data_IF_723493729193
#
_entry.id   IF_723493729193
#
_cell.length_a   1.000
_cell.length_b   1.000
_cell.length_c   1.000
_cell.angle_alpha   90.00
_cell.angle_beta   90.00
_cell.angle_gamma   90.00
#
_symmetry.space_group_name_H-M   'P 1'
#
loop_
_entity.id
_entity.type
_entity.pdbx_description
1 polymer ?
#
# COMPACT_ATOMS: atom_id res chain seq x y z
N UNK A 1 -16.38 37.70 -5.93
CA UNK A 1 -16.27 37.73 -7.00
C UNK A 1 -15.06 38.34 -7.62
N UNK A 2 -14.39 37.15 -8.47
CA UNK A 2 -12.77 38.31 -9.13
C UNK A 2 -12.92 38.94 -11.11
N UNK A 3 -14.24 38.95 -11.10
CA UNK A 3 -14.99 39.46 -12.55
C UNK A 3 -14.47 39.09 -13.49
N UNK A 4 -13.82 37.36 -13.27
CA UNK A 4 -13.21 36.78 -14.87
C UNK A 4 -14.95 35.79 -15.40
N UNK A 5 -14.51 36.31 -17.06
CA UNK A 5 -15.34 35.16 -17.23
C UNK A 5 -15.75 34.04 -17.10
N UNK A 6 -16.64 32.84 -17.42
CA UNK A 6 -16.51 31.47 -17.48
C UNK A 6 -15.15 31.30 -18.03
N UNK A 7 -15.22 31.42 -19.77
CA UNK A 7 -13.76 31.89 -20.57
C UNK A 7 -12.62 31.84 -19.70
N UNK A 8 -12.64 32.68 -18.84
CA UNK A 8 -11.10 33.51 -18.35
C UNK A 8 -11.08 32.56 -17.33
N UNK A 9 -11.90 31.97 -16.65
CA UNK A 9 -11.92 31.29 -15.50
C UNK A 9 -10.88 29.77 -15.91
N UNK A 10 -11.39 28.99 -16.75
CA UNK A 10 -11.14 27.75 -17.37
C UNK A 10 -10.06 28.08 -18.35
N UNK A 11 -9.64 28.64 -18.76
CA UNK A 11 -8.32 28.99 -19.23
C UNK A 11 -7.20 29.14 -18.19
N UNK A 12 -7.66 30.21 -17.11
CA UNK A 12 -6.42 30.30 -16.36
C UNK A 12 -6.22 29.29 -15.60
N UNK A 13 -7.37 28.08 -15.49
CA UNK A 13 -7.29 26.60 -14.58
C UNK A 13 -6.49 25.96 -15.43
N UNK A 14 -6.42 25.92 -16.79
CA UNK A 14 -5.55 25.47 -17.82
C UNK A 14 -3.90 25.69 -17.78
N UNK A 15 -3.94 27.13 -18.10
CA UNK A 15 -2.73 27.49 -17.45
C UNK A 15 -1.91 27.11 -15.79
N UNK A 16 -2.94 26.94 -15.35
CA UNK A 16 -2.24 26.29 -13.29
C UNK A 16 -2.08 25.19 -13.42
N UNK A 17 -2.83 24.04 -14.45
CA UNK A 17 -2.35 22.50 -14.91
C UNK A 17 -1.05 22.80 -15.49
N UNK A 18 -0.19 23.51 -16.06
CA UNK A 18 1.06 23.82 -17.03
C UNK A 18 2.07 24.29 -15.74
N UNK A 19 1.80 24.53 -14.70
CA UNK A 19 2.41 25.24 -13.42
C UNK A 19 3.31 23.84 -12.80
N UNK A 20 5.10 24.10 -13.11
CA UNK A 20 5.89 23.54 -12.54
C UNK A 20 5.60 23.27 -10.69
N UNK A 21 5.64 22.14 -10.09
CA UNK A 21 5.14 22.46 -8.29
C UNK A 21 6.90 21.06 -7.96
N UNK A 22 6.33 21.62 -6.94
CA UNK A 22 7.63 20.52 -6.05
C UNK A 22 6.68 20.08 -4.40
N UNK A 23 6.16 19.26 -4.40
CA UNK A 23 6.22 19.00 -3.00
C UNK A 23 6.88 17.79 -2.33
N UNK A 24 6.44 17.48 -0.92
CA UNK A 24 7.59 17.38 -0.08
C UNK A 24 6.26 17.00 1.42
N UNK A 25 6.54 15.79 1.87
CA UNK A 25 5.61 15.55 3.03
C UNK A 25 6.52 14.71 3.35
N UNK A 26 6.03 14.36 4.80
CA UNK A 26 6.45 13.56 5.78
C UNK A 26 5.49 12.71 6.58
N UNK A 27 5.42 11.39 6.09
CA UNK A 27 4.17 10.18 6.27
C UNK A 27 5.02 8.82 7.12
N UNK A 28 4.49 9.20 8.26
CA UNK A 28 4.49 8.43 9.77
C UNK A 28 3.93 7.26 9.54
N UNK A 29 3.89 6.03 9.27
CA UNK A 29 3.35 4.63 9.29
C UNK A 29 2.91 3.99 10.42
N UNK A 30 2.34 3.30 10.93
CA UNK A 30 2.42 2.16 11.87
C UNK A 30 1.62 1.06 11.89
N UNK A 31 1.56 0.07 12.58
CA UNK A 31 0.69 -1.39 13.20
C UNK A 31 1.71 -1.91 13.95
N UNK A 32 0.32 -2.34 14.48
CA UNK A 32 0.70 -2.97 16.19
C UNK A 32 1.22 -4.50 15.40
N UNK A 33 2.26 -4.95 16.33
CA UNK A 33 2.83 -6.21 15.54
C UNK A 33 3.41 -7.15 16.96
N UNK A 34 4.45 -8.58 16.53
CA UNK A 34 5.64 -8.70 17.70
C UNK A 34 7.10 -7.98 16.89
N UNK A 35 7.28 -7.83 18.12
CA UNK A 35 8.86 -7.18 18.27
C UNK A 35 9.85 -7.95 17.37
N UNK A 36 10.71 -6.81 16.51
CA UNK A 36 11.36 -7.95 15.29
C UNK A 36 10.68 -8.72 14.38
N UNK A 37 9.94 -8.98 14.69
CA UNK A 37 8.49 -9.64 13.74
C UNK A 37 7.57 -9.31 12.42
N UNK A 38 6.38 -8.81 12.95
CA UNK A 38 5.25 -8.20 12.54
C UNK A 38 5.37 -6.70 13.07
N UNK A 39 5.75 -6.19 14.18
CA UNK A 39 5.55 -4.77 14.37
C UNK A 39 6.12 -4.02 13.16
N UNK A 40 5.02 -2.84 12.60
CA UNK A 40 5.56 -2.22 12.01
C UNK A 40 5.48 -0.54 11.85
N UNK A 41 6.54 0.02 12.08
CA UNK A 41 7.06 1.87 12.29
C UNK A 41 7.78 1.98 11.30
N UNK A 42 6.97 2.89 10.11
CA UNK A 42 7.95 3.76 8.91
C UNK A 42 7.90 5.20 9.49
N UNK A 43 8.85 5.18 9.31
CA UNK A 43 8.61 7.15 8.49
C UNK A 43 9.53 7.12 7.27
N UNK A 44 8.22 8.13 6.59
CA UNK A 44 8.91 8.01 5.08
C UNK A 44 8.61 9.55 4.64
N UNK A 45 9.60 10.18 3.68
CA UNK A 45 9.89 11.34 2.71
C UNK A 45 9.67 11.01 1.67
N UNK A 46 8.67 11.50 1.40
CA UNK A 46 8.73 11.45 -0.12
C UNK A 46 8.55 13.30 -1.01
N UNK A 47 9.49 13.22 -1.95
CA UNK A 47 9.88 13.97 -2.40
C UNK A 47 9.16 14.20 -3.90
N UNK A 48 8.55 14.80 -4.31
CA UNK A 48 7.77 14.85 -6.04
C UNK A 48 7.75 16.40 -6.34
N UNK A 49 8.27 16.43 -8.17
CA UNK A 49 8.70 17.20 -8.48
C UNK A 49 7.88 16.89 -10.41
N UNK A 50 6.68 18.01 -10.42
CA UNK A 50 6.95 18.06 -11.63
C UNK A 50 7.22 18.89 -12.71
N UNK A 51 7.17 18.59 -14.42
CA UNK A 51 7.72 20.15 -14.52
C UNK A 51 6.56 19.83 -16.33
N UNK A 52 6.01 20.69 -16.47
CA UNK A 52 4.75 20.91 -18.14
C UNK A 52 6.17 20.57 -18.88
N UNK A 53 5.41 19.51 -19.97
CA UNK A 53 5.65 19.52 -21.14
C UNK A 53 4.87 19.58 -22.28
N UNK A 54 4.86 20.43 -23.16
CA UNK A 54 3.59 20.94 -24.14
C UNK A 54 2.69 21.17 -23.22
N UNK A 55 1.66 21.36 -23.92
CA UNK A 55 0.32 21.85 -23.41
C UNK A 55 -0.60 20.64 -22.32
N UNK A 56 -0.32 19.53 -22.61
CA UNK A 56 -0.91 18.79 -21.54
C UNK A 56 -0.36 17.23 -20.57
N UNK A 57 0.69 17.59 -21.05
CA UNK A 57 2.24 16.52 -20.18
C UNK A 57 2.66 17.34 -19.22
N UNK A 58 2.97 15.98 -18.27
CA UNK A 58 4.51 16.81 -17.35
C UNK A 58 5.16 15.47 -18.07
N UNK A 59 6.43 16.27 -17.32
CA UNK A 59 7.47 15.14 -17.01
C UNK A 59 7.60 14.86 -15.22
N UNK A 60 7.66 14.58 -14.46
CA UNK A 60 8.19 14.04 -13.01
C UNK A 60 9.52 13.40 -12.48
N UNK A 61 9.40 13.70 -11.44
CA UNK A 61 10.36 12.93 -10.63
C UNK A 61 10.15 12.53 -9.31
N UNK A 62 10.33 11.44 -8.80
CA UNK A 62 10.03 11.06 -7.32
C UNK A 62 11.04 10.41 -6.87
N UNK A 63 11.46 10.91 -5.12
CA UNK A 63 12.23 10.80 -4.07
C UNK A 63 11.93 9.96 -3.16
N UNK A 64 11.84 8.94 -2.57
CA UNK A 64 11.54 8.62 -1.37
C UNK A 64 12.67 8.21 -0.77
N UNK A 65 12.41 8.75 0.80
CA UNK A 65 12.96 8.39 1.69
C UNK A 65 12.11 7.46 2.83
N UNK A 66 12.41 6.30 2.72
CA UNK A 66 12.24 5.59 3.43
C UNK A 66 13.06 4.38 4.71
N UNK A 67 12.48 4.96 6.17
CA UNK A 67 12.83 4.14 7.30
C UNK A 67 11.79 3.37 7.82
N UNK A 68 12.43 1.77 8.07
CA UNK A 68 11.40 0.93 8.41
C UNK A 68 11.75 0.06 9.42
N UNK A 69 10.87 0.09 10.72
CA UNK A 69 11.44 -0.57 12.11
C UNK A 69 10.21 -1.30 12.33
N UNK A 70 10.84 -2.87 12.57
CA UNK A 70 10.07 -4.15 13.12
C UNK A 70 10.14 -4.02 14.46
N UNK A 71 11.23 -3.38 15.04
CA UNK A 71 11.97 -3.61 16.65
C UNK A 71 12.77 -5.06 16.65
N UNK A 72 13.06 -4.74 17.86
CA UNK A 72 14.05 -5.97 18.22
C UNK A 72 13.67 -7.43 18.56
N UNK A 73 14.08 -8.60 18.05
CA UNK A 73 13.54 -10.02 18.51
C UNK A 73 13.61 -10.40 20.19
N UNK A 74 13.02 -10.80 21.16
CA UNK A 74 13.61 -10.78 21.81
C UNK A 74 13.94 -12.68 22.08
N UNK A 75 15.17 -13.22 22.71
CA UNK A 75 15.98 -14.28 22.66
C UNK A 75 15.86 -14.48 24.11
N UNK A 76 15.66 -13.87 25.13
CA UNK A 76 16.13 -14.02 26.65
C UNK A 76 15.14 -15.53 27.11
N UNK A 77 14.10 -15.93 26.41
CA UNK A 77 13.38 -17.16 26.51
C UNK A 77 13.74 -17.96 24.69
N UNK A 78 14.59 -19.08 25.08
CA UNK A 78 14.28 -19.53 24.16
C UNK A 78 12.57 -20.51 23.73
N UNK A 79 12.75 -21.18 22.36
CA UNK A 79 11.02 -21.89 22.49
C UNK A 79 10.18 -20.87 22.22
N UNK A 80 9.76 -19.86 22.88
CA UNK A 80 8.89 -18.76 22.50
C UNK A 80 8.13 -18.65 20.82
N UNK A 81 6.90 -18.51 21.20
CA UNK A 81 5.71 -18.61 19.89
C UNK A 81 6.66 -17.85 18.77
N UNK A 82 7.01 -16.87 19.40
CA UNK A 82 7.67 -15.54 18.05
C UNK A 82 8.88 -15.81 17.76
N UNK A 83 9.87 -16.96 18.45
CA UNK A 83 10.68 -16.84 17.93
C UNK A 83 10.72 -18.13 17.10
N UNK A 84 9.37 -19.71 17.30
CA UNK A 84 9.39 -20.77 16.60
C UNK A 84 8.45 -20.19 15.13
N UNK A 85 8.37 -18.78 15.31
CA UNK A 85 7.33 -18.48 14.06
C UNK A 85 7.75 -16.94 13.10
N UNK A 86 9.29 -17.21 13.50
CA UNK A 86 10.37 -15.71 12.59
C UNK A 86 11.17 -17.42 12.12
N UNK A 87 11.94 -16.65 10.88
CA UNK A 87 12.94 -16.92 10.07
C UNK A 87 13.27 -18.51 10.12
N UNK A 88 14.25 -19.35 10.14
CA UNK A 88 14.72 -20.11 10.05
C UNK A 88 14.63 -21.08 11.49
N UNK A 89 14.12 -20.16 12.97
CA UNK A 89 14.59 -20.96 14.15
C UNK A 89 14.13 -22.32 14.18
N UNK A 90 12.75 -22.51 14.06
CA UNK A 90 12.12 -23.42 14.33
C UNK A 90 12.53 -24.45 13.19
N UNK A 91 13.13 -24.40 12.07
CA UNK A 91 14.37 -25.47 11.39
C UNK A 91 14.97 -25.74 11.80
N UNK A 92 15.75 -25.21 12.89
CA UNK A 92 17.15 -25.19 13.65
C UNK A 92 17.24 -26.09 14.62
N UNK A 93 15.88 -25.97 15.52
CA UNK A 93 15.58 -26.90 16.96
C UNK A 93 15.01 -28.16 16.12
N UNK A 94 14.51 -28.21 15.06
CA UNK A 94 13.79 -29.66 14.65
C UNK A 94 15.12 -30.77 14.47
N UNK A 95 14.45 -31.49 15.42
CA UNK A 95 15.90 -33.24 14.75
C UNK A 95 14.73 -33.72 13.52
N UNK A 96 14.08 -33.45 12.25
CA UNK A 96 13.34 -33.85 11.57
C UNK A 96 13.69 -33.21 10.35
N UNK A 97 14.13 -34.32 9.90
CA UNK A 97 14.01 -34.73 7.96
C UNK A 97 14.28 -33.52 7.41
N UNK A 98 14.83 -32.07 7.31
CA UNK A 98 14.77 -30.52 6.78
C UNK A 98 15.59 -30.58 5.73
N UNK A 99 15.92 -30.72 4.60
CA UNK A 99 17.05 -30.29 3.68
C UNK A 99 17.85 -29.79 3.89
N UNK A 100 19.60 -29.52 3.94
CA UNK A 100 19.98 -28.43 3.89
C UNK A 100 19.31 -27.49 3.31
N UNK A 101 19.42 -26.41 3.74
CA UNK A 101 20.62 -25.67 4.98
C UNK A 101 20.15 -26.04 5.92
N UNK A 102 18.58 -26.56 6.42
CA UNK A 102 17.79 -26.74 7.27
C UNK A 102 18.06 -28.25 7.92
N UNK A 103 19.30 -28.88 7.05
CA UNK A 103 19.05 -30.49 8.23
C UNK A 103 20.35 -30.26 9.36
N UNK A 104 19.84 -31.23 10.11
CA UNK A 104 20.46 -30.75 11.52
C UNK A 104 22.13 -31.18 11.21
N UNK A 105 22.55 -29.63 11.25
CA UNK A 105 24.07 -29.79 10.87
C UNK A 105 24.57 -29.56 12.58
N UNK A 106 25.74 -30.56 13.29
CA UNK A 106 26.48 -30.05 14.43
C UNK A 106 26.05 -28.57 14.80
N UNK A 107 26.47 -27.85 13.47
CA UNK A 107 27.05 -26.13 13.69
C UNK A 107 24.87 -25.67 13.87
N UNK A 108 24.26 -26.37 13.90
CA UNK A 108 22.84 -25.82 13.76
C UNK A 108 22.85 -25.04 15.85
N UNK A 109 22.88 -25.95 16.69
CA UNK A 109 23.42 -25.41 17.81
C UNK A 109 24.25 -23.79 18.31
N UNK A 110 25.18 -24.00 17.55
CA UNK A 110 26.03 -22.83 17.49
C UNK A 110 25.41 -21.94 16.71
N UNK A 111 24.45 -21.65 15.73
CA UNK A 111 24.04 -20.79 15.05
C UNK A 111 22.75 -20.46 16.34
N UNK A 112 21.82 -21.19 16.22
CA UNK A 112 21.23 -20.94 17.95
C UNK A 112 21.87 -20.18 18.96
N UNK A 113 23.08 -20.65 19.64
CA UNK A 113 23.79 -20.03 20.22
C UNK A 113 24.30 -18.68 20.23
N UNK A 114 24.72 -18.50 19.16
CA UNK A 114 25.08 -17.10 18.66
C UNK A 114 24.45 -16.57 17.49
N UNK A 115 23.27 -15.58 17.37
CA UNK A 115 22.44 -14.72 16.48
C UNK A 115 23.67 -14.21 16.14
N UNK A 116 22.99 -13.34 14.74
CA UNK A 116 23.84 -12.28 14.46
C UNK A 116 22.66 -11.36 14.81
N UNK A 117 22.57 -9.89 14.31
CA UNK A 117 21.21 -9.00 14.38
C UNK A 117 20.30 -9.06 14.64
N UNK A 118 19.78 -9.04 15.73
CA UNK A 118 18.24 -9.49 16.79
C UNK A 118 17.43 -8.01 16.06
N UNK A 119 17.67 -6.70 15.41
CA UNK A 119 16.83 -5.60 15.44
C UNK A 119 16.87 -5.51 13.89
N UNK A 120 15.46 -5.64 13.56
CA UNK A 120 14.97 -5.32 12.26
C UNK A 120 14.55 -4.05 11.72
N UNK A 121 15.52 -3.30 11.51
CA UNK A 121 15.07 -2.39 11.01
C UNK A 121 16.00 -1.73 9.27
N UNK A 122 15.90 -0.92 8.54
CA UNK A 122 16.00 -1.25 6.75
C UNK A 122 15.77 0.18 7.01
N UNK A 123 16.94 0.65 6.27
CA UNK A 123 16.40 2.32 5.28
C UNK A 123 17.20 2.49 3.65
N UNK A 124 16.20 2.91 3.24
CA UNK A 124 16.13 3.16 1.40
C UNK A 124 15.97 4.24 1.13
N UNK A 125 16.25 4.40 -0.28
CA UNK A 125 15.62 5.80 -1.01
C UNK A 125 15.04 4.79 -2.41
N UNK A 126 13.91 4.87 -2.68
CA UNK A 126 13.20 5.14 -3.90
C UNK A 126 13.37 6.12 -4.96
N UNK A 127 13.88 5.65 -6.28
CA UNK A 127 13.63 6.70 -7.17
C UNK A 127 12.68 6.37 -8.29
N UNK A 128 11.85 7.38 -8.60
CA UNK A 128 11.14 7.00 -10.06
C UNK A 128 11.25 8.07 -10.93
N UNK A 129 10.84 8.03 -12.13
CA UNK A 129 10.68 8.91 -13.26
C UNK A 129 9.80 8.76 -13.92
N UNK A 130 8.81 9.74 -14.64
CA UNK A 130 7.57 9.68 -15.54
C UNK A 130 7.12 10.34 -16.35
N UNK A 131 6.36 9.99 -17.12
CA UNK A 131 5.03 11.22 -18.02
C UNK A 131 3.86 10.91 -17.86
N UNK A 132 3.02 11.82 -17.54
CA UNK A 132 1.76 12.11 -17.67
C UNK A 132 0.99 13.12 -17.71
N UNK A 133 0.07 12.54 -18.51
CA UNK A 133 -1.12 13.62 -19.09
C UNK A 133 -2.53 13.14 -18.38
N UNK A 134 -4.11 13.51 -19.03
CA UNK A 134 -4.89 13.81 -18.24
C UNK A 134 -5.45 11.80 -18.32
N UNK A 135 -4.93 11.34 -19.63
CA UNK A 135 -5.30 10.41 -20.70
C UNK A 135 -3.88 9.01 -20.13
N UNK A 136 -2.75 9.67 -20.26
CA UNK A 136 -1.77 8.62 -19.91
C UNK A 136 -0.91 8.99 -19.07
N UNK A 137 -0.66 7.64 -17.95
CA UNK A 137 0.77 8.03 -17.05
C UNK A 137 1.69 6.71 -17.35
N UNK A 138 2.93 6.81 -17.71
CA UNK A 138 3.79 6.12 -17.54
C UNK A 138 5.46 6.11 -16.33
N UNK A 139 5.76 5.38 -15.63
CA UNK A 139 6.87 5.96 -15.02
C UNK A 139 7.21 4.65 -14.85
N UNK A 140 8.69 4.40 -14.45
CA UNK A 140 10.30 3.86 -14.08
C UNK A 140 11.18 4.21 -13.16
N UNK A 141 11.13 3.62 -12.07
CA UNK A 141 11.83 3.61 -11.32
C UNK A 141 12.40 2.09 -10.35
N UNK A 142 12.82 2.64 -9.11
CA UNK A 142 13.03 1.48 -7.91
C UNK A 142 12.27 1.47 -6.93
N UNK A 143 12.39 0.32 -6.12
CA UNK A 143 12.25 -0.06 -4.91
C UNK A 143 13.48 0.76 -4.22
N UNK A 144 12.53 0.96 -2.76
CA UNK A 144 13.91 1.38 -1.84
C UNK A 144 15.44 0.97 -2.15
N UNK A 145 16.35 0.96 -2.84
CA UNK A 145 17.79 1.14 -2.54
C UNK A 145 18.12 1.03 -1.35
N UNK A 146 18.43 0.13 -0.86
CA UNK A 146 19.44 0.07 0.30
C UNK A 146 18.78 -0.87 1.88
N UNK A 147 17.82 -1.13 0.74
CA UNK A 147 16.85 -2.57 1.24
C UNK A 147 17.36 -3.77 0.50
N UNK A 148 17.54 -5.21 1.87
CA UNK A 148 17.64 -6.29 1.51
C UNK A 148 17.76 -6.66 0.06
N UNK A 149 16.43 -6.68 -0.18
CA UNK A 149 15.71 -7.14 -1.16
C UNK A 149 15.00 -5.50 -1.97
N UNK A 150 15.89 -5.51 -3.40
CA UNK A 150 14.90 -3.89 -3.88
C UNK A 150 15.25 -4.60 -5.73
N UNK A 151 14.40 -3.89 -6.17
CA UNK A 151 14.02 -4.48 -7.51
C UNK A 151 13.39 -2.85 -8.57
N UNK A 152 13.82 -2.88 -9.86
CA UNK A 152 12.99 -2.27 -10.95
C UNK A 152 11.43 -2.46 -10.56
N UNK A 153 10.63 -0.98 -10.73
CA UNK A 153 9.48 -0.98 -10.61
C UNK A 153 8.43 0.26 -11.50
N UNK A 154 7.53 -0.10 -11.71
CA UNK A 154 7.26 1.15 -12.80
C UNK A 154 5.63 0.78 -13.06
N UNK A 155 5.18 1.65 -14.08
CA UNK A 155 3.57 0.68 -14.27
C UNK A 155 3.30 1.94 -15.83
N UNK A 156 2.35 1.32 -16.29
CA UNK A 156 1.38 2.40 -17.39
C UNK A 156 -0.10 1.93 -17.33
N UNK A 157 -0.63 3.53 -17.22
CA UNK A 157 -2.26 3.97 -16.59
C UNK A 157 -2.68 4.27 -17.42
N UNK A 158 -3.54 4.17 -18.50
CA UNK A 158 -4.26 4.70 -19.53
C UNK A 158 -5.70 5.15 -19.36
N UNK A 159 -6.37 6.19 -19.21
CA UNK A 159 -8.23 6.21 -19.12
C UNK A 159 -8.24 6.84 -20.47
N UNK A 160 -9.59 6.41 -20.80
CA UNK A 160 -10.24 6.59 -22.02
C UNK A 160 -11.84 6.28 -21.78
N UNK A 161 -12.77 7.50 -22.36
CA UNK A 161 -14.23 7.06 -22.13
C UNK A 161 -14.80 6.80 -23.41
N UNK A 162 -15.73 5.91 -22.98
CA UNK A 162 -16.45 5.32 -24.36
C UNK A 162 -18.28 5.51 -24.28
N UNK A 163 -18.48 6.62 -24.76
CA UNK A 163 -19.82 6.93 -24.03
C UNK A 163 -20.30 7.58 -22.52
N UNK A 164 -20.88 7.27 -22.18
CA UNK A 164 -21.13 8.16 -21.00
C UNK A 164 -20.39 7.11 -19.84
N UNK A 165 -19.70 6.10 -19.81
CA UNK A 165 -18.79 5.71 -19.15
C UNK A 165 -17.21 5.73 -19.21
N UNK A 166 -16.81 5.82 -18.29
CA UNK A 166 -15.01 6.10 -17.98
C UNK A 166 -14.72 5.13 -17.62
N UNK A 167 -13.59 4.34 -18.24
CA UNK A 167 -12.47 3.52 -18.13
C UNK A 167 -10.79 3.74 -17.71
N UNK A 168 -10.58 3.05 -16.81
CA UNK A 168 -9.03 3.02 -16.59
C UNK A 168 -8.43 1.62 -16.65
N UNK A 169 -7.16 1.70 -17.67
CA UNK A 169 -6.50 0.72 -17.30
C UNK A 169 -4.68 0.69 -16.48
N UNK A 170 -4.67 0.04 -15.26
CA UNK A 170 -3.21 -0.24 -15.06
C UNK A 170 -2.37 -1.46 -14.93
N UNK A 171 -1.75 -1.21 -15.86
CA UNK A 171 -0.36 -2.55 -15.67
C UNK A 171 0.79 -1.67 -14.84
N UNK A 172 1.53 -2.60 -14.01
CA UNK A 172 2.29 -1.95 -12.92
C UNK A 172 3.27 -3.13 -11.89
N UNK A 173 4.08 -3.07 -11.85
CA UNK A 173 5.29 -3.47 -10.85
C UNK A 173 5.30 -2.68 -9.43
N UNK A 174 4.53 -3.08 -8.61
CA UNK A 174 4.86 -2.26 -7.39
C UNK A 174 5.22 -3.27 -5.92
N UNK A 175 6.53 -2.77 -4.91
CA UNK A 175 6.60 -3.30 -3.89
C UNK A 175 5.13 -3.61 -2.68
N UNK A 176 5.13 -4.91 -2.41
CA UNK A 176 3.98 -4.68 -0.93
C UNK A 176 4.63 -4.16 0.31
N UNK A 177 3.68 -3.39 0.31
CA UNK A 177 4.25 -2.59 1.52
C UNK A 177 3.71 -2.98 3.15
N UNK A 178 3.03 -3.96 3.12
CA UNK A 178 2.13 -3.82 4.53
C UNK A 178 2.96 -4.31 5.71
N UNK A 179 4.40 -5.07 5.64
CA UNK A 179 4.96 -5.06 6.08
C UNK A 179 6.52 -4.71 6.14
N UNK A 180 7.53 -4.73 7.20
CA UNK A 180 8.89 -4.73 6.85
C UNK A 180 9.26 -5.93 6.12
N UNK A 181 9.10 -7.27 6.21
CA UNK A 181 9.37 -8.40 5.70
C UNK A 181 9.08 -8.19 4.05
N UNK A 182 7.76 -7.82 4.28
CA UNK A 182 7.07 -7.61 2.14
C UNK A 182 7.75 -6.46 1.76
N UNK A 183 7.91 -5.54 2.49
CA UNK A 183 8.49 -4.22 2.01
C UNK A 183 10.19 -4.52 1.40
N UNK A 184 10.84 -4.40 2.64
CA UNK A 184 12.26 -4.56 2.58
C UNK A 184 12.74 -5.47 2.57
N UNK A 185 12.50 -6.65 3.01
CA UNK A 185 12.92 -8.20 2.80
C UNK A 185 13.21 -7.97 4.91
N UNK A 186 13.88 -9.25 5.01
CA UNK A 186 14.31 -9.49 6.34
C UNK A 186 15.76 -10.20 6.21
N UNK A 187 16.82 -10.32 7.15
CA UNK A 187 17.79 -11.25 7.26
C UNK A 187 17.54 -11.79 8.54
N UNK A 188 17.79 -13.26 8.50
CA UNK A 188 17.62 -14.86 9.23
C UNK A 188 18.60 -14.36 10.18
N UNK A 189 18.56 -14.04 11.46
CA UNK A 189 19.25 -13.70 12.27
C UNK A 189 20.57 -15.00 13.01
N UNK A 190 20.07 -16.36 12.29
CA UNK A 190 21.05 -17.25 12.70
C UNK A 190 21.75 -17.41 11.42
N UNK A 191 21.02 -18.00 10.29
CA UNK A 191 21.56 -17.87 9.02
C UNK A 191 22.46 -17.25 7.87
N UNK A 192 21.48 -15.92 8.08
CA UNK A 192 21.92 -15.07 7.26
C UNK A 192 21.48 -14.94 6.09
N UNK A 193 20.72 -15.96 6.27
CA UNK A 193 19.65 -16.00 4.87
C UNK A 193 18.56 -14.80 4.74
N UNK A 194 18.69 -14.21 3.79
CA UNK A 194 17.46 -12.97 2.92
C UNK A 194 16.52 -13.63 2.54
N UNK A 195 14.91 -12.97 3.24
CA UNK A 195 13.74 -13.33 1.94
C UNK A 195 12.76 -12.44 2.15
N UNK A 196 12.10 -12.53 1.55
CA UNK A 196 11.26 -11.13 1.67
C UNK A 196 11.09 -10.26 0.52
N UNK A 197 10.46 -9.10 0.87
CA UNK A 197 10.58 -7.71 -0.32
C UNK A 197 9.78 -8.09 -1.55
N UNK A 198 8.78 -8.61 -1.28
CA UNK A 198 7.56 -8.79 -2.48
C UNK A 198 7.18 -7.81 -3.15
N UNK A 199 7.00 -8.36 -4.59
CA UNK A 199 6.52 -7.46 -5.25
C UNK A 199 5.32 -7.96 -6.11
N UNK A 200 4.40 -7.27 -6.50
CA UNK A 200 3.03 -7.26 -7.49
C UNK A 200 3.21 -6.80 -8.47
N UNK A 201 3.17 -7.91 -9.71
CA UNK A 201 3.17 -7.79 -10.93
C UNK A 201 1.83 -7.87 -11.19
N UNK A 202 1.00 -6.46 -11.63
CA UNK A 202 -0.60 -6.92 -11.94
C UNK A 202 -1.46 -5.96 -12.69
N UNK A 203 -2.31 -6.23 -12.81
CA UNK A 203 -3.11 -5.32 -13.77
C UNK A 203 -4.58 -5.11 -13.03
N UNK A 204 -4.86 -3.80 -13.32
CA UNK A 204 -6.45 -3.54 -12.66
C UNK A 204 -7.20 -2.86 -13.86
N UNK A 205 -8.52 -2.90 -14.04
CA UNK A 205 -9.22 -2.69 -14.62
C UNK A 205 -10.59 -2.01 -13.80
N UNK A 206 -10.39 -0.72 -14.11
CA UNK A 206 -11.62 -0.04 -13.69
C UNK A 206 -12.63 1.25 -14.92
N UNK A 207 -13.60 0.43 -14.67
CA UNK A 207 -15.35 1.14 -15.25
C UNK A 207 -16.06 2.35 -14.21
N UNK A 208 -16.40 3.24 -14.53
CA UNK A 208 -17.50 4.09 -13.87
C UNK A 208 -18.63 4.79 -14.73
N UNK A 209 -19.80 4.73 -14.38
CA UNK A 209 -21.17 5.92 -15.23
C UNK A 209 -21.48 6.21 -14.43
N UNK A 210 -21.94 7.59 -14.96
CA UNK A 210 -23.51 8.18 -14.24
C UNK A 210 -24.65 8.13 -15.01
N UNK A 211 -25.27 7.64 -14.01
CA UNK A 211 -26.94 6.92 -14.10
C UNK A 211 -27.88 8.25 -13.14
N UNK A 212 -28.25 9.09 -14.16
CA UNK A 212 -28.55 10.44 -13.41
C UNK A 212 -27.62 11.34 -12.60
N UNK A 213 -27.86 10.86 -11.21
CA UNK A 213 -27.38 11.45 -10.23
C UNK A 213 -26.41 10.69 -9.05
N UNK A 214 -26.33 9.07 -9.93
CA UNK A 214 -25.72 7.65 -9.21
C UNK A 214 -24.28 8.08 -10.12
N UNK A 215 -23.44 7.62 -9.42
CA UNK A 215 -22.00 6.84 -10.04
C UNK A 215 -21.72 5.43 -9.60
N UNK A 216 -22.01 4.95 -10.59
CA UNK A 216 -21.87 3.23 -10.52
C UNK A 216 -20.57 2.76 -11.02
N UNK A 217 -19.39 2.61 -10.24
CA UNK A 217 -18.41 1.87 -10.45
C UNK A 217 -17.91 0.40 -10.05
N UNK A 218 -17.15 -0.02 -11.05
CA UNK A 218 -16.75 -1.51 -10.60
C UNK A 218 -14.81 -1.28 -11.20
N UNK A 219 -13.96 -1.91 -10.31
CA UNK A 219 -12.68 -2.16 -10.63
C UNK A 219 -12.50 -4.09 -9.85
N UNK A 220 -11.58 -4.38 -11.41
CA UNK A 220 -11.41 -5.48 -11.13
C UNK A 220 -9.83 -5.56 -10.76
N UNK A 221 -8.87 -6.13 -10.40
CA UNK A 221 -7.79 -6.60 -10.31
C UNK A 221 -7.07 -7.46 -10.78
N UNK A 222 -6.01 -7.96 -10.75
CA UNK A 222 -5.49 -9.45 -10.85
C UNK A 222 -4.26 -9.35 -10.51
N UNK A 223 -3.42 -10.16 -10.21
CA UNK A 223 -1.70 -10.26 -10.23
C UNK A 223 -0.94 -11.34 -9.32
N UNK A 224 0.43 -11.20 -9.88
CA UNK A 224 1.36 -12.37 -9.48
C UNK A 224 2.24 -11.83 -8.32
N UNK A 225 2.40 -12.08 -6.99
CA UNK A 225 3.09 -11.56 -6.14
C UNK A 225 4.65 -12.57 -5.99
N UNK A 226 5.64 -12.06 -6.12
CA UNK A 226 6.80 -12.83 -5.84
C UNK A 226 7.73 -12.04 -5.31
N UNK A 227 8.63 -12.68 -4.27
CA UNK A 227 9.57 -11.88 -3.23
C UNK A 227 11.46 -13.03 -3.55
N UNK A 228 12.15 -12.49 -3.36
CA UNK A 228 13.27 -13.17 -2.61
C UNK A 228 13.34 -14.77 -1.77
N UNK A 229 13.47 -15.51 -1.96
CA UNK A 229 13.23 -16.58 -1.31
C UNK A 229 11.56 -16.46 -0.90
N UNK A 230 10.40 -16.28 -1.32
CA UNK A 230 9.09 -16.12 -0.91
C UNK A 230 8.25 -17.01 -1.97
N UNK A 231 7.45 -18.25 -1.29
CA UNK A 231 6.55 -18.86 -2.07
C UNK A 231 5.54 -17.85 -3.41
N UNK A 232 5.54 -17.91 -4.44
CA UNK A 232 4.69 -17.30 -5.34
C UNK A 232 3.63 -17.38 -5.28
N UNK A 233 2.28 -15.97 -5.22
CA UNK A 233 1.60 -15.99 -5.28
C UNK A 233 0.21 -15.55 -5.86
N UNK A 234 -0.46 -15.66 -6.60
CA UNK A 234 -1.74 -15.17 -7.18
C UNK A 234 -2.79 -14.48 -6.55
N UNK A 235 -2.88 -12.93 -7.17
CA UNK A 235 -4.22 -12.49 -6.05
C UNK A 235 -5.61 -11.86 -7.40
N UNK A 236 -6.92 -11.94 -7.17
CA UNK A 236 -7.62 -11.54 -7.21
C UNK A 236 -8.30 -10.43 -6.39
N UNK A 237 -8.75 -9.52 -7.20
CA UNK A 237 -9.70 -8.37 -6.11
C UNK A 237 -10.66 -7.67 -7.13
N UNK A 238 -11.73 -7.43 -6.21
CA UNK A 238 -13.17 -6.98 -7.06
C UNK A 238 -13.69 -5.81 -5.95
N UNK A 239 -13.44 -4.69 -6.06
CA UNK A 239 -14.17 -3.68 -5.60
C UNK A 239 -15.54 -2.98 -6.93
N UNK A 240 -16.47 -2.60 -6.42
CA UNK A 240 -17.87 -2.25 -6.97
C UNK A 240 -19.04 -1.36 -5.99
N UNK A 241 -19.81 -0.49 -6.32
CA UNK A 241 -20.53 0.19 -5.58
C UNK A 241 -21.11 1.28 -6.39
N UNK A 242 -21.64 2.10 -5.71
CA UNK A 242 -22.45 3.06 -6.72
C UNK A 242 -22.29 4.41 -5.36
N UNK A 243 -21.84 5.66 -5.41
CA UNK A 243 -21.86 6.91 -4.71
C UNK A 243 -23.13 7.99 -4.78
N UNK A 244 -24.09 8.77 -4.58
CA UNK A 244 -25.08 9.48 -5.13
C UNK A 244 -24.22 10.65 -3.90
N UNK A 245 -24.40 11.52 -4.36
CA UNK A 245 -24.24 13.31 -3.59
C UNK A 245 -26.23 13.15 -3.24
N UNK A 246 -25.75 13.53 -1.64
CA UNK A 246 -27.08 13.76 -0.89
C UNK A 246 -26.75 15.80 -0.71
N UNK A 247 -25.88 16.14 -0.91
CA UNK A 247 -25.76 17.50 -1.05
C UNK A 247 -24.82 18.20 -1.74
N UNK A 248 -24.96 19.24 -2.60
CA UNK A 248 -24.50 19.71 -3.72
C UNK A 248 -24.03 20.86 -3.73
N UNK A 249 -23.28 21.76 -3.54
CA UNK A 249 -23.24 23.60 -3.93
C UNK A 249 -21.54 23.78 -4.27
N UNK A 250 -21.80 24.98 -5.55
CA UNK A 250 -19.90 24.57 -5.76
C UNK A 250 -19.18 25.44 -4.70
N UNK A 251 -19.23 25.01 -3.85
CA UNK A 251 -18.36 24.86 -2.91
C UNK A 251 -17.73 23.84 -1.69
N UNK A 252 -18.71 22.92 -1.59
CA UNK A 252 -19.53 21.45 -0.74
C UNK A 252 -20.07 20.58 -1.53
N UNK A 253 -19.61 19.59 -1.03
CA UNK A 253 -20.65 18.19 -1.56
C UNK A 253 -20.18 17.10 -0.48
N UNK A 254 -21.93 16.40 0.16
CA UNK A 254 -21.71 15.44 0.49
C UNK A 254 -22.11 14.13 -0.42
N UNK A 255 -21.50 13.23 -0.18
CA UNK A 255 -21.81 11.33 -1.00
C UNK A 255 -22.04 10.72 0.10
N UNK A 256 -22.82 9.71 -0.25
CA UNK A 256 -22.90 8.19 0.32
C UNK A 256 -23.40 7.44 -0.52
N UNK A 257 -23.26 6.17 -0.22
CA UNK A 257 -23.26 4.63 -1.32
C UNK A 257 -23.14 3.85 -0.39
N UNK A 258 -22.90 2.55 -1.64
CA UNK A 258 -22.82 1.11 -0.86
C UNK A 258 -21.56 1.05 -1.94
N UNK A 259 -20.03 0.05 -1.18
CA UNK A 259 -19.25 -0.50 -1.49
C UNK A 259 -18.92 -1.65 -0.78
N UNK A 260 -18.43 -2.21 -1.96
CA UNK A 260 -18.32 -3.97 -1.58
C UNK A 260 -16.75 -4.51 -2.32
N UNK A 261 -16.14 -5.22 -1.31
CA UNK A 261 -14.71 -5.55 -1.84
C UNK A 261 -14.89 -6.99 -2.09
N UNK A 262 -13.82 -7.97 -2.78
CA UNK A 262 -13.63 -9.25 -2.94
C UNK A 262 -12.15 -9.42 -3.08
N UNK A 263 -11.26 -10.07 -2.26
CA UNK A 263 -10.36 -10.59 -2.29
C UNK A 263 -10.01 -11.91 -2.74
N UNK A 264 -8.97 -12.05 -3.45
CA UNK A 264 -8.55 -14.07 -3.05
C UNK A 264 -7.14 -14.15 -3.55
N UNK A 265 -6.65 -14.61 -2.81
CA UNK A 265 -5.11 -15.10 -3.25
C UNK A 265 -5.27 -16.86 -2.88
N UNK A 266 -4.01 -16.87 -3.95
CA UNK A 266 -3.86 -18.82 -3.97
C UNK A 266 -3.40 -19.26 -2.73
N UNK A 267 -3.00 -18.67 -2.04
CA UNK A 267 -2.01 -18.94 -0.49
C UNK A 267 -1.83 -18.03 0.54
N UNK A 268 -1.74 -18.65 1.63
CA UNK A 268 -1.94 -17.93 2.74
C UNK A 268 -0.50 -17.92 2.89
N UNK A 269 0.23 -16.42 2.76
CA UNK A 269 2.07 -16.07 3.33
C UNK A 269 1.79 -15.07 4.17
N UNK A 270 0.75 -14.79 5.24
CA UNK A 270 0.68 -13.95 6.15
C UNK A 270 2.02 -14.13 6.94
N UNK A 271 2.81 -14.91 7.11
CA UNK A 271 3.67 -15.60 8.35
C UNK A 271 5.03 -15.19 8.09
N UNK A 272 5.91 -14.67 9.01
CA UNK A 272 7.34 -14.42 9.12
C UNK A 272 8.13 -15.72 9.10
N UNK A 273 8.08 -16.73 9.21
CA UNK A 273 8.79 -18.13 8.69
C UNK A 273 9.66 -18.11 7.13
N UNK A 274 10.41 -18.46 7.30
CA UNK A 274 11.43 -18.79 5.66
C UNK A 274 10.98 -19.07 4.45
N UNK A 275 10.43 -18.44 3.78
CA UNK A 275 9.76 -18.84 2.44
C UNK A 275 8.31 -17.79 2.60
N UNK A 276 7.92 -17.52 3.45
CA UNK A 276 6.25 -16.87 4.06
C UNK A 276 7.10 -15.37 3.02
N UNK A 277 5.72 -14.76 3.07
CA UNK A 277 5.66 -13.04 2.11
C UNK A 277 5.59 -12.13 3.60
N UNK A 278 4.95 -12.38 4.94
CA UNK A 278 4.50 -11.12 5.97
C UNK A 278 3.21 -9.73 5.21
N UNK A 279 2.77 -10.73 4.31
CA UNK A 279 1.50 -10.27 3.75
C UNK A 279 0.59 -10.08 4.06
N UNK A 280 -1.21 -9.87 4.65
CA UNK A 280 -2.20 -10.50 4.34
C UNK A 280 -3.02 -11.09 3.10
N UNK A 281 -3.21 -12.26 2.65
CA UNK A 281 -3.08 -12.71 1.63
C UNK A 281 -4.54 -13.77 2.24
N UNK A 282 -5.47 -13.55 2.62
CA UNK A 282 -6.88 -14.53 2.65
C UNK A 282 -7.32 -15.21 1.08
N UNK A 283 -8.15 -16.33 1.64
CA UNK A 283 -8.46 -17.15 -0.08
C UNK A 283 -9.50 -16.71 -0.18
N UNK A 284 -10.27 -15.94 1.05
CA UNK A 284 -11.83 -15.16 1.09
C UNK A 284 -11.62 -14.13 1.77
N UNK A 285 -11.87 -13.12 1.39
CA UNK A 285 -11.97 -11.55 2.27
C UNK A 285 -13.48 -10.90 1.44
N UNK A 286 -14.66 -10.67 1.72
CA UNK A 286 -15.47 -9.60 1.74
C UNK A 286 -15.86 -8.83 2.74
N UNK A 287 -16.15 -7.71 2.15
CA UNK A 287 -16.78 -6.39 2.69
C UNK A 287 -17.93 -5.73 2.14
N UNK A 288 -18.39 -5.11 3.02
CA UNK A 288 -19.95 -4.44 2.33
C UNK A 288 -19.58 -3.16 3.58
N UNK A 289 -19.72 -2.09 2.99
CA UNK A 289 -19.50 -0.63 3.48
C UNK A 289 -20.32 0.64 3.17
N UNK A 290 -20.73 1.52 4.08
CA UNK A 290 -21.53 2.67 3.25
C UNK A 290 -20.60 3.60 3.98
N UNK A 291 -19.63 4.60 2.83
CA UNK A 291 -19.07 5.60 2.99
C UNK A 291 -19.81 6.84 3.19
N UNK A 292 -19.44 8.02 3.56
CA UNK A 292 -19.33 9.23 3.51
C UNK A 292 -18.46 10.25 3.44
N UNK A 293 -18.53 10.39 2.19
CA UNK A 293 -17.53 11.70 1.95
C UNK A 293 -18.43 13.10 2.22
N UNK A 294 -17.15 13.88 2.71
CA UNK A 294 -17.70 15.57 2.82
C UNK A 294 -16.50 16.02 2.37
N UNK A 295 -16.49 16.83 1.08
CA UNK A 295 -15.57 17.15 0.40
C UNK A 295 -16.11 18.87 0.41
N UNK A 296 -14.90 19.78 0.89
CA UNK A 296 -15.64 21.25 0.96
C UNK A 296 -14.50 22.14 0.28
N UNK A 297 -14.74 23.49 0.59
CA UNK A 297 -13.83 24.41 0.48
C UNK A 297 -14.56 25.67 1.02
N UNK A 298 -13.89 26.73 2.13
CA UNK A 298 -13.55 27.83 2.04
C UNK A 298 -12.63 28.59 2.16
N UNK A 299 -13.02 29.87 1.22
CA UNK A 299 -11.27 30.66 0.76
C UNK A 299 -10.33 29.85 0.87
N UNK A 300 -9.05 29.49 1.31
CA UNK A 300 -7.95 29.33 1.54
C UNK A 300 -8.17 27.92 1.59
N UNK A 301 -8.72 27.51 2.55
CA UNK A 301 -8.78 26.39 3.02
C UNK A 301 -9.71 24.96 2.29
N UNK A 302 -9.29 24.12 2.27
CA UNK A 302 -9.74 22.61 1.38
C UNK A 302 -9.67 21.35 1.48
N UNK A 303 -10.79 20.54 2.17
CA UNK A 303 -10.90 19.19 2.75
C UNK A 303 -11.67 18.39 2.15
N UNK A 304 -11.47 17.40 1.78
CA UNK A 304 -12.03 15.65 1.84
C UNK A 304 -12.07 14.78 3.40
N UNK A 305 -13.24 14.52 3.45
CA UNK A 305 -13.14 13.31 5.27
C UNK A 305 -14.14 12.33 4.11
N UNK A 306 -13.58 11.02 4.56
CA UNK A 306 -14.49 10.25 4.32
C UNK A 306 -14.34 9.16 5.42
N UNK A 307 -15.30 8.94 5.55
CA UNK A 307 -15.90 7.86 7.26
C UNK A 307 -16.58 6.94 6.20
N UNK A 308 -16.17 5.40 6.39
CA UNK A 308 -16.96 4.22 5.88
C UNK A 308 -17.09 2.95 7.00
N UNK A 309 -18.23 3.08 7.12
CA UNK A 309 -18.82 2.25 8.30
C UNK A 309 -19.21 0.53 7.87
N UNK A 310 -18.77 -0.97 8.03
CA UNK A 310 -19.48 -1.61 7.19
C UNK A 310 -19.25 -2.92 8.10
N UNK A 311 -18.79 -3.86 7.59
CA UNK A 311 -19.01 -5.66 7.66
C UNK A 311 -18.21 -6.70 6.84
N UNK A 312 -17.29 -6.80 7.06
CA UNK A 312 -16.19 -8.14 6.92
C UNK A 312 -16.55 -9.51 7.34
N UNK A 313 -16.04 -10.12 6.30
CA UNK A 313 -15.53 -11.59 6.52
C UNK A 313 -14.38 -12.15 5.91
N UNK A 314 -13.89 -13.17 6.56
CA UNK A 314 -12.61 -13.72 6.33
C UNK A 314 -12.56 -15.27 6.45
N UNK A 315 -11.35 -15.76 5.52
CA UNK A 315 -11.02 -16.80 5.61
C UNK A 315 -10.00 -17.49 5.10
N UNK A 316 -9.10 -17.83 5.90
CA UNK A 316 -7.79 -18.26 5.53
C UNK A 316 -7.28 -19.91 5.45
N UNK A 317 -6.76 -20.17 4.77
CA UNK A 317 -6.06 -21.72 4.30
C UNK A 317 -4.86 -21.91 5.72
N UNK A 318 -4.76 -22.82 5.56
CA UNK A 318 -3.15 -23.63 6.60
C UNK A 318 -2.41 -23.50 5.57
N UNK A 319 -1.10 -23.29 6.22
CA UNK A 319 0.09 -22.98 5.53
C UNK A 319 1.16 -22.94 5.64
N UNK A 320 1.98 -24.05 4.96
CA UNK A 320 3.46 -24.40 5.65
C UNK A 320 4.43 -23.18 5.66
N UNK A 321 5.12 -23.85 7.53
CA UNK A 321 5.74 -23.17 7.70
C UNK A 321 6.96 -22.52 7.19
N UNK A 322 7.26 -23.23 5.94
CA UNK A 322 8.79 -23.12 5.14
C UNK A 322 8.00 -23.83 3.54
N UNK A 323 7.11 -22.72 2.75
CA UNK A 323 6.44 -22.81 1.67
C UNK A 323 7.16 -23.20 0.59
N UNK A 324 8.55 -22.81 -0.11
CA UNK A 324 9.55 -22.54 -0.62
C UNK A 324 10.09 -23.67 -0.51
N UNK A 325 9.74 -24.85 0.06
CA UNK A 325 10.42 -26.68 0.51
C UNK A 325 9.90 -27.27 -0.27
N UNK A 326 9.08 -27.29 -1.20
CA UNK A 326 7.96 -28.24 -1.77
C UNK A 326 8.33 -29.21 -1.81
N UNK A 327 9.22 -29.95 -2.12
CA UNK A 327 9.70 -31.56 -2.04
C UNK A 327 9.75 -32.38 -0.75
N UNK A 328 9.26 -31.48 0.43
CA UNK A 328 8.94 -31.60 1.62
C UNK A 328 8.17 -31.98 2.23
N UNK A 329 6.73 -31.25 1.29
CA UNK A 329 5.85 -30.56 1.97
C UNK A 329 4.76 -31.96 2.83
N UNK A 330 5.14 -32.93 2.26
CA UNK A 330 4.55 -34.24 3.26
C UNK A 330 5.35 -34.57 4.44
N UNK A 331 6.49 -34.69 4.30
CA UNK A 331 7.25 -34.33 5.62
C UNK A 331 6.88 -33.48 6.53
N UNK A 332 7.03 -31.81 6.10
CA UNK A 332 6.63 -30.85 6.79
C UNK A 332 5.58 -30.86 7.56
N UNK A 333 4.02 -31.57 6.78
CA UNK A 333 3.15 -31.65 7.41
C UNK A 333 3.01 -32.74 8.31
N UNK A 334 3.79 -33.90 8.06
CA UNK A 334 4.03 -35.27 9.50
C UNK A 334 4.52 -34.62 10.57
N UNK A 335 5.10 -33.92 10.90
CA UNK A 335 6.26 -32.82 11.58
C UNK A 335 5.55 -31.63 12.44
N UNK A 336 4.51 -31.63 11.95
CA UNK A 336 4.08 -30.42 12.33
C UNK A 336 4.28 -29.15 12.29
N UNK A 337 4.51 -29.18 11.16
CA UNK A 337 5.36 -28.04 10.41
C UNK A 337 4.21 -27.07 9.59
N UNK A 338 2.98 -27.21 10.24
CA UNK A 338 1.80 -26.47 9.33
C UNK A 338 1.18 -25.47 10.73
N UNK A 339 0.80 -24.11 10.29
CA UNK A 339 0.11 -23.32 10.07
C UNK A 339 -1.42 -23.14 10.29
N UNK A 340 -2.03 -23.88 11.34
CA UNK A 340 -3.57 -24.30 10.66
C UNK A 340 -3.93 -22.78 11.24
N UNK A 341 -4.22 -22.56 10.20
CA UNK A 341 -5.21 -21.39 9.49
C UNK A 341 -6.06 -21.29 10.81
N UNK A 342 -6.27 -19.69 11.27
CA UNK A 342 -7.39 -19.52 11.81
C UNK A 342 -8.44 -18.88 10.94
N UNK A 343 -9.17 -20.06 10.20
CA UNK A 343 -9.88 -20.16 9.46
C UNK A 343 -11.19 -19.12 9.27
N UNK A 344 -11.86 -19.56 9.31
CA UNK A 344 -12.85 -18.27 9.56
C UNK A 344 -13.24 -17.68 10.41
N UNK A 345 -13.31 -16.27 10.00
CA UNK A 345 -13.80 -15.06 10.96
C UNK A 345 -15.21 -14.71 10.68
N UNK A 346 -16.20 -15.19 11.51
CA UNK A 346 -17.30 -14.70 10.62
C UNK A 346 -17.58 -13.25 10.74
N UNK A 347 -18.58 -12.38 10.63
CA UNK A 347 -19.07 -11.55 10.01
C UNK A 347 -18.32 -10.33 11.18
N UNK A 348 -17.35 -9.75 11.32
CA UNK A 348 -16.91 -8.59 11.96
C UNK A 348 -17.32 -7.08 11.51
N UNK A 349 -17.52 -6.32 12.54
CA UNK A 349 -17.49 -4.86 12.12
C UNK A 349 -16.53 -4.22 11.67
N UNK A 350 -16.33 -3.53 10.32
CA UNK A 350 -15.45 -2.64 10.24
C UNK A 350 -15.03 -1.13 10.30
N UNK A 351 -14.13 0.04 10.07
CA UNK A 351 -14.40 1.08 9.71
C UNK A 351 -13.04 1.72 9.29
N UNK A 352 -13.19 2.47 8.33
CA UNK A 352 -11.88 3.51 7.65
C UNK A 352 -12.41 4.74 7.85
N UNK A 353 -11.42 5.88 8.21
CA UNK A 353 -11.44 7.11 8.10
C UNK A 353 -10.02 7.64 7.15
N UNK A 354 -10.53 8.38 6.18
CA UNK A 354 -9.32 9.23 5.57
C UNK A 354 -9.70 11.05 5.08
N UNK A 355 -9.16 11.50 5.94
CA UNK A 355 -9.27 12.78 5.71
C UNK A 355 -8.03 13.20 5.56
N UNK A 356 -8.56 13.97 4.48
CA UNK A 356 -7.24 15.47 4.19
C UNK A 356 -7.54 16.76 4.17
N UNK A 357 -7.00 18.15 4.63
CA UNK A 357 -6.64 19.18 4.75
C UNK A 357 -6.07 19.92 3.96
N UNK A 358 -6.33 20.70 3.20
CA UNK A 358 -4.94 21.90 2.63
C UNK A 358 -5.42 23.13 2.87
N UNK A 359 -4.27 23.81 3.38
CA UNK A 359 -4.48 25.47 3.17
C UNK A 359 -3.20 26.13 2.54
N UNK A 360 -4.13 26.66 1.58
CA UNK A 360 -3.04 27.63 0.80
C UNK A 360 -2.57 29.14 1.34
N UNK A 361 -1.17 29.50 1.76
CA UNK A 361 -0.75 29.95 2.71
C UNK A 361 -0.99 31.48 1.84
N UNK A 362 -0.19 31.23 0.57
CA UNK A 362 -0.14 32.14 -0.10
C UNK A 362 -0.31 31.67 -1.65
N UNK A 363 -0.43 32.81 -3.11
CA UNK A 363 -0.29 32.22 -4.56
C UNK A 363 0.61 30.92 -5.01
N UNK A 364 1.34 30.73 -4.30
CA UNK A 364 2.71 29.81 -4.19
C UNK A 364 2.77 28.47 -3.56
N UNK A 365 2.66 28.82 -2.25
CA UNK A 365 2.84 27.73 -1.37
C UNK A 365 1.33 27.11 -0.34
N UNK A 366 1.11 26.04 -0.65
CA UNK A 366 0.12 25.21 0.21
C UNK A 366 0.84 23.82 1.13
N UNK A 367 0.00 24.39 1.89
CA UNK A 367 0.83 23.17 3.39
C UNK A 367 -0.77 22.33 3.53
N UNK A 368 -0.73 21.22 3.52
CA UNK A 368 -1.66 20.08 4.11
C UNK A 368 -1.53 18.76 4.83
N UNK A 369 -2.09 18.13 5.43
CA UNK A 369 -2.41 17.07 6.40
C UNK A 369 -3.40 15.83 6.02
N UNK A 370 -3.05 14.70 6.24
CA UNK A 370 -4.11 13.88 5.92
C UNK A 370 -3.39 12.62 6.77
N UNK A 371 -5.07 11.95 7.21
CA UNK A 371 -4.94 11.06 8.24
C UNK A 371 -5.76 9.81 7.33
N UNK A 372 -5.33 8.48 7.50
CA UNK A 372 -5.69 7.31 7.40
C UNK A 372 -5.62 6.41 8.10
N UNK A 373 -7.06 5.95 8.58
CA UNK A 373 -6.99 4.96 9.79
C UNK A 373 -8.12 4.00 9.09
N UNK A 374 -7.59 2.50 8.99
CA UNK A 374 -8.48 1.06 9.04
C UNK A 374 -8.35 0.51 10.14
N UNK A 375 -9.26 0.19 10.13
CA UNK A 375 -10.10 -1.07 11.35
C UNK A 375 -11.13 -2.16 10.93
N UNK A 376 -10.15 -2.95 10.62
CA UNK A 376 -10.69 -4.42 10.54
C UNK A 376 -10.03 -5.61 11.39
N UNK A 377 -10.86 -6.47 11.41
CA UNK A 377 -10.11 -7.51 12.19
C UNK A 377 -9.14 -8.17 11.96
N UNK A 378 -8.58 -8.23 10.83
CA UNK A 378 -7.24 -8.61 10.54
C UNK A 378 -6.70 -7.83 9.85
N UNK A 379 -6.58 -6.68 9.69
CA UNK A 379 -6.10 -5.29 8.82
C UNK A 379 -5.95 -4.07 9.49
N UNK A 380 -5.44 -3.55 10.22
CA UNK A 380 -5.47 -2.24 10.98
C UNK A 380 -4.42 -1.50 10.82
N UNK A 381 -4.43 -0.70 9.69
CA UNK A 381 -2.84 0.27 9.20
C UNK A 381 -3.32 1.78 10.12
N UNK A 382 -2.50 2.41 10.58
CA UNK A 382 -2.64 4.19 10.64
C UNK A 382 -1.93 4.46 9.84
N UNK A 383 -2.00 5.80 8.90
CA UNK A 383 -0.58 6.63 8.34
C UNK A 383 -1.07 7.66 8.79
N UNK A 384 -0.67 9.04 8.98
CA UNK A 384 -1.10 10.17 9.11
C UNK A 384 0.47 10.94 7.90
N UNK A 385 0.00 11.95 6.96
CA UNK A 385 0.90 12.58 6.26
C UNK A 385 0.69 14.42 6.52
N UNK A 386 1.95 14.71 6.98
CA UNK A 386 2.28 16.03 7.09
C UNK A 386 3.01 16.61 5.46
N UNK A 387 2.14 17.70 4.29
CA UNK A 387 3.21 18.11 3.04
C UNK A 387 3.10 19.36 3.12
N UNK A 388 3.82 19.86 1.85
CA UNK A 388 4.11 21.28 1.57
C UNK A 388 3.96 21.16 0.14
N UNK A 389 3.53 22.27 -0.71
CA UNK A 389 3.25 22.11 -2.30
C UNK A 389 3.96 23.92 -2.45
N UNK A 390 5.08 23.44 -3.30
CA UNK A 390 5.45 25.00 -3.85
C UNK A 390 4.82 24.96 -5.17
N UNK A 391 4.05 25.70 -6.32
CA UNK A 391 4.17 26.35 -7.42
C UNK A 391 4.97 27.25 -7.98
N UNK A 392 5.86 26.83 -9.05
CA UNK A 392 6.75 28.24 -9.29
C UNK A 392 5.94 29.19 -9.75
N UNK A 393 4.48 29.31 -10.46
CA UNK A 393 3.53 30.40 -10.97
C UNK A 393 2.45 30.43 -10.23
N UNK A 394 2.20 31.87 -9.72
CA UNK A 394 1.24 32.03 -8.84
C UNK A 394 -0.45 31.68 -9.14
N UNK A 395 -0.91 30.73 -8.77
CA UNK A 395 -2.17 30.37 -8.79
C UNK A 395 -3.20 31.08 -8.15
N UNK A 396 -4.49 31.20 -8.82
CA UNK A 396 -5.73 32.15 -8.72
C UNK A 396 -6.24 30.89 -7.59
N UNK A 397 -6.78 31.96 -7.13
CA UNK A 397 -8.00 31.69 -5.99
C UNK A 397 -9.20 30.06 -7.08
N UNK A 398 -9.01 29.36 -6.64
CA UNK A 398 -10.14 28.86 -7.55
C UNK A 398 -11.88 29.23 -6.99
N UNK A 399 -12.64 29.39 -7.56
CA UNK A 399 -14.22 29.43 -7.16
C UNK A 399 -15.18 28.55 -7.02
N UNK A 400 -14.56 27.02 -7.64
CA UNK A 400 -15.23 25.49 -7.32
C UNK A 400 -14.27 24.81 -6.74
N UNK A 401 -15.17 23.71 -6.12
CA UNK A 401 -14.88 22.04 -4.99
C UNK A 401 -13.70 21.42 -6.01
N UNK A 402 -12.80 21.74 -5.58
CA UNK A 402 -11.36 21.04 -5.78
C UNK A 402 -10.77 20.39 -4.98
N UNK A 403 -10.54 18.97 -4.77
CA UNK A 403 -10.44 18.18 -3.21
C UNK A 403 -8.92 17.82 -3.70
N UNK A 404 -8.20 18.26 -2.07
CA UNK A 404 -6.53 17.85 -2.16
C UNK A 404 -6.51 16.75 -2.39
N UNK A 405 -5.19 17.04 -3.24
CA UNK A 405 -4.14 15.30 -3.62
C UNK A 405 -2.91 15.88 -3.14
N UNK A 406 -2.74 14.97 -2.13
CA UNK A 406 -1.57 14.97 -1.82
C UNK A 406 -0.42 14.54 -2.46
N UNK A 407 0.75 14.55 -1.75
CA UNK A 407 2.44 14.37 -2.36
C UNK A 407 1.63 12.41 -1.70
N UNK A 408 2.39 11.45 -2.78
CA UNK A 408 1.84 9.93 -2.51
C UNK A 408 3.56 9.18 -2.47
N UNK A 409 3.63 7.98 -1.71
CA UNK A 409 4.69 7.05 -2.28
C UNK A 409 4.89 6.92 -3.49
N UNK A 410 5.93 6.63 -4.20
CA UNK A 410 6.46 5.94 -5.40
C UNK A 410 5.16 4.35 -5.65
N UNK A 411 6.07 4.05 -4.66
CA UNK A 411 4.79 2.36 -4.02
C UNK A 411 3.46 2.36 -4.27
N UNK A 412 2.90 3.94 -4.41
CA UNK A 412 1.40 3.70 -4.45
C UNK A 412 1.02 4.17 -5.51
N UNK A 413 1.99 4.20 -6.47
CA UNK A 413 1.29 4.83 -8.12
C UNK A 413 0.79 3.37 -8.94
#
# INVERSE_FOLDING_TARGET
RDGRTPAQAAFAELEQRRDPEIEAGWLPAYKSGDEGVSAYRAQQVPIYMQLPIRYDGHAFLQLDTVHLDAGTLDTSVPDTYTLKTFGTYAALRSPIGLPAPFAQNPAAAALLAQPGDLHQSMTGVALGAGYRTDALRVDLGTSPLGFPVHYVVGGVRYRFDAGPASFSVNASRRPETSSVLSYAGMRDPWTGAVWGGVRRDGVNLRGSVDVGRVNLFAEFGAGVLSGRNVERNAEATLRTGFTVPVYERATMRISTGLVGNAWHYAQNLRYYTYGQGGYYSPQRYLSLGVPIEWAGRRDALSWDLTVTAGISNSYEKDSLFYPTLTDQRAAQQRAGFVYTGSSTQGVAFSYGVNGIVEYRVNPHLSAGAQLHIDRSHAYAPSSALVYVRYAFDARAPRSWLVTPTPVRLYSDY
#
